data_IF_658056707287
#
_entry.id   IF_658056707287
#
_cell.length_a   1.000
_cell.length_b   1.000
_cell.length_c   1.000
_cell.angle_alpha   90.00
_cell.angle_beta   90.00
_cell.angle_gamma   90.00
#
_symmetry.space_group_name_H-M   'P 1'
#
loop_
_entity.id
_entity.type
_entity.pdbx_description
1 polymer ?
#
# COMPACT_ATOMS: atom_id res chain seq x y z
N UNK A 1 26.00 5.91 97.64
CA UNK A 1 27.02 5.55 96.51
C UNK A 1 26.59 4.42 95.90
N UNK A 2 26.12 4.30 94.34
CA UNK A 2 25.62 2.86 93.85
C UNK A 2 26.96 1.83 93.90
N UNK A 3 26.38 0.70 94.87
CA UNK A 3 27.50 -0.43 94.76
C UNK A 3 28.82 -0.76 93.10
N UNK A 4 29.94 -0.90 93.33
CA UNK A 4 30.38 -1.23 92.10
C UNK A 4 29.27 -2.44 91.53
N UNK A 5 28.59 -3.53 92.23
CA UNK A 5 28.15 -4.30 91.81
C UNK A 5 26.78 -4.32 91.24
N UNK A 6 26.00 -2.75 91.45
CA UNK A 6 25.32 -2.22 90.90
C UNK A 6 25.24 -1.96 89.65
N UNK A 7 26.30 -0.87 89.56
CA UNK A 7 26.67 -0.42 88.44
C UNK A 7 27.12 -1.19 87.42
N UNK A 8 27.73 -2.15 87.54
CA UNK A 8 28.33 -4.01 86.76
C UNK A 8 27.25 -4.59 86.20
N UNK A 9 25.83 -4.41 86.71
CA UNK A 9 24.85 -5.07 86.31
C UNK A 9 24.71 -4.20 85.45
N UNK A 10 24.03 -3.07 85.73
CA UNK A 10 23.32 -2.16 84.87
C UNK A 10 23.94 -1.90 83.54
N UNK A 11 25.45 -2.22 83.69
CA UNK A 11 26.37 -2.18 82.21
C UNK A 11 26.17 -3.89 81.21
N UNK A 12 26.08 -4.93 82.31
CA UNK A 12 25.76 -6.17 81.81
C UNK A 12 24.12 -6.27 80.79
N UNK A 13 23.21 -5.87 81.62
CA UNK A 13 22.20 -5.76 81.50
C UNK A 13 21.65 -5.00 80.45
N UNK A 14 22.31 -3.48 80.32
CA UNK A 14 22.64 -2.66 78.57
C UNK A 14 23.19 -3.08 77.56
N UNK A 15 24.56 -4.01 77.75
CA UNK A 15 25.22 -4.86 76.55
C UNK A 15 24.24 -6.01 76.11
N UNK A 16 23.38 -6.61 77.23
CA UNK A 16 22.34 -7.85 76.76
C UNK A 16 21.29 -7.01 76.00
N UNK A 17 20.85 -5.82 76.34
CA UNK A 17 19.41 -5.22 75.77
C UNK A 17 20.20 -4.99 73.90
N UNK A 18 21.40 -5.01 74.30
CA UNK A 18 22.19 -4.47 72.30
C UNK A 18 22.57 -5.27 71.66
N UNK A 19 22.83 -6.37 72.30
CA UNK A 19 22.48 -7.81 71.47
C UNK A 19 21.41 -8.12 71.44
N UNK A 20 20.51 -8.22 72.09
CA UNK A 20 19.18 -8.95 71.82
C UNK A 20 18.35 -7.99 70.70
N UNK A 21 18.86 -6.67 70.57
CA UNK A 21 18.11 -5.85 69.88
C UNK A 21 19.16 -6.23 68.57
N UNK A 22 20.46 -5.97 68.14
CA UNK A 22 20.97 -6.43 67.39
C UNK A 22 20.47 -8.06 66.56
N UNK A 23 20.05 -8.86 67.78
CA UNK A 23 19.99 -10.02 66.63
C UNK A 23 18.02 -10.12 66.25
N UNK A 24 17.48 -9.00 66.88
CA UNK A 24 16.32 -8.99 66.03
C UNK A 24 16.09 -8.75 64.82
N UNK A 25 17.18 -7.14 64.81
CA UNK A 25 17.62 -6.32 63.16
C UNK A 25 18.12 -7.75 62.26
N UNK A 26 19.03 -8.39 62.68
CA UNK A 26 19.48 -9.53 61.88
C UNK A 26 18.58 -10.66 61.38
N UNK A 27 17.27 -10.79 62.40
CA UNK A 27 16.60 -11.59 61.90
C UNK A 27 15.58 -11.04 61.20
N UNK A 28 15.23 -10.24 61.09
CA UNK A 28 14.27 -9.14 60.32
C UNK A 28 14.69 -9.02 59.25
N UNK A 29 16.00 -9.05 58.69
CA UNK A 29 16.85 -8.47 57.49
C UNK A 29 16.83 -9.84 57.08
N UNK A 30 17.25 -11.49 57.32
CA UNK A 30 16.94 -12.67 56.88
C UNK A 30 15.54 -12.89 56.49
N UNK A 31 14.77 -12.60 57.37
CA UNK A 31 13.22 -13.08 57.03
C UNK A 31 13.01 -11.98 55.77
N UNK A 32 13.21 -10.52 55.52
CA UNK A 32 13.05 -10.19 54.66
C UNK A 32 13.27 -10.57 53.32
N UNK A 33 14.41 -11.03 52.74
CA UNK A 33 15.78 -11.46 52.21
C UNK A 33 14.45 -12.61 51.34
N UNK A 34 14.49 -13.28 52.39
CA UNK A 34 14.21 -14.97 52.69
C UNK A 34 12.31 -14.95 52.07
N UNK A 35 11.55 -13.78 51.83
CA UNK A 35 10.48 -13.47 51.75
C UNK A 35 10.17 -13.35 50.35
N UNK A 36 12.01 -12.87 49.61
CA UNK A 36 11.46 -12.54 48.39
C UNK A 36 11.45 -13.51 47.13
N UNK A 37 10.85 -13.51 46.17
CA UNK A 37 11.62 -14.45 45.30
C UNK A 37 12.83 -14.78 44.13
N UNK A 38 13.52 -13.48 44.37
CA UNK A 38 14.44 -13.41 43.97
C UNK A 38 15.98 -14.04 44.60
N UNK A 39 16.94 -14.19 43.96
CA UNK A 39 17.79 -14.81 44.22
C UNK A 39 18.93 -14.00 45.05
N UNK A 40 19.28 -13.95 46.41
CA UNK A 40 19.97 -13.52 46.81
C UNK A 40 21.71 -14.34 47.64
N UNK A 41 22.80 -13.71 47.03
CA UNK A 41 23.70 -14.20 47.93
C UNK A 41 25.14 -13.51 48.03
N UNK A 42 26.04 -14.15 48.67
CA UNK A 42 27.20 -12.74 49.19
C UNK A 42 28.26 -13.73 49.33
N UNK A 43 28.98 -13.50 47.89
CA UNK A 43 30.53 -13.91 48.13
C UNK A 43 31.45 -13.55 48.96
N UNK A 44 32.64 -13.81 49.54
CA UNK A 44 33.30 -13.07 50.23
C UNK A 44 34.93 -12.88 49.26
N UNK A 45 35.25 -11.60 48.87
CA UNK A 45 36.40 -11.22 48.11
C UNK A 45 37.57 -11.89 48.33
N UNK A 46 37.70 -11.79 50.18
CA UNK A 46 38.84 -11.93 50.33
C UNK A 46 39.82 -13.03 50.40
N UNK A 47 38.29 -14.45 50.19
CA UNK A 47 39.34 -15.98 50.32
C UNK A 47 39.33 -16.12 49.20
N UNK A 48 40.39 -17.00 48.76
CA UNK A 48 40.53 -17.64 47.75
C UNK A 48 39.12 -18.87 47.29
N UNK A 49 38.92 -18.11 46.06
CA UNK A 49 37.53 -18.87 45.10
C UNK A 49 35.77 -18.19 45.53
N UNK A 50 35.95 -16.93 45.81
CA UNK A 50 34.96 -16.31 45.93
C UNK A 50 34.09 -17.02 46.66
N UNK A 51 33.67 -17.89 48.33
CA UNK A 51 32.95 -18.82 48.58
C UNK A 51 31.69 -18.11 49.09
N UNK A 52 30.85 -18.53 48.89
CA UNK A 52 29.28 -17.73 49.53
C UNK A 52 29.45 -17.85 50.90
N UNK A 53 29.35 -16.60 51.54
CA UNK A 53 29.42 -16.68 53.21
C UNK A 53 27.47 -16.42 53.46
N UNK A 54 26.71 -15.96 52.36
CA UNK A 54 25.32 -15.94 52.19
C UNK A 54 24.53 -16.30 51.06
N UNK A 55 23.31 -17.27 51.59
CA UNK A 55 22.62 -17.32 50.14
C UNK A 55 20.88 -17.80 50.80
N UNK A 56 20.04 -16.78 50.59
CA UNK A 56 18.09 -16.86 51.05
C UNK A 56 17.83 -17.97 50.16
N UNK A 57 16.67 -18.39 50.97
CA UNK A 57 16.00 -19.67 50.54
C UNK A 57 15.66 -19.63 49.11
N UNK A 58 15.54 -18.40 48.21
CA UNK A 58 14.55 -18.40 46.89
C UNK A 58 15.67 -18.81 46.05
N UNK A 59 17.06 -18.78 46.28
CA UNK A 59 18.57 -19.11 45.31
C UNK A 59 18.71 -20.86 45.64
N UNK A 60 18.44 -21.17 47.15
CA UNK A 60 18.53 -22.44 47.71
C UNK A 60 17.38 -23.30 46.94
N UNK A 61 15.96 -22.68 46.81
CA UNK A 61 15.55 -23.89 46.63
C UNK A 61 14.71 -23.85 44.83
N UNK A 62 14.81 -22.83 44.18
CA UNK A 62 14.99 -23.15 42.99
C UNK A 62 16.63 -24.29 42.41
N UNK A 63 17.61 -23.81 42.78
CA UNK A 63 18.23 -24.65 42.88
C UNK A 63 18.36 -26.28 42.75
N UNK A 64 17.76 -26.55 44.34
CA UNK A 64 17.70 -27.45 44.63
C UNK A 64 17.98 -27.81 45.61
N UNK A 65 18.95 -27.54 46.36
CA UNK A 65 19.79 -27.48 47.21
C UNK A 65 19.13 -26.66 48.40
N UNK A 66 20.27 -27.20 49.90
CA UNK A 66 19.78 -27.19 51.12
C UNK A 66 20.90 -25.63 51.31
N UNK A 67 20.41 -24.66 52.06
CA UNK A 67 21.83 -23.28 52.34
C UNK A 67 22.90 -24.09 52.53
N UNK A 68 22.92 -24.45 53.62
CA UNK A 68 24.25 -25.46 53.92
C UNK A 68 25.05 -25.86 53.15
N UNK A 69 24.72 -26.57 52.38
CA UNK A 69 24.97 -27.40 50.85
C UNK A 69 25.56 -26.07 50.28
N UNK A 70 25.11 -25.16 50.24
CA UNK A 70 26.00 -23.89 48.97
C UNK A 70 26.76 -22.83 49.49
N UNK A 71 26.56 -22.81 51.13
CA UNK A 71 27.75 -21.68 51.72
C UNK A 71 28.95 -22.33 51.99
N UNK A 72 30.09 -21.73 51.56
CA UNK A 72 31.34 -22.16 51.95
C UNK A 72 31.86 -22.37 50.36
N UNK A 73 31.29 -22.59 49.00
CA UNK A 73 31.48 -23.03 47.91
C UNK A 73 31.32 -21.89 46.92
N UNK A 74 32.05 -21.68 45.78
CA UNK A 74 32.31 -20.53 44.84
C UNK A 74 30.81 -20.23 44.51
N UNK A 75 30.35 -19.05 43.48
CA UNK A 75 29.12 -19.28 42.85
C UNK A 75 28.97 -20.19 41.60
N UNK A 76 30.42 -20.08 40.60
CA UNK A 76 30.81 -20.99 39.52
C UNK A 76 29.94 -22.40 40.09
N UNK A 77 29.87 -22.94 41.24
CA UNK A 77 29.23 -24.24 41.22
C UNK A 77 27.71 -24.78 40.94
N UNK A 78 27.14 -23.10 40.82
CA UNK A 78 25.87 -23.47 40.17
C UNK A 78 25.59 -23.77 38.57
N UNK A 79 27.13 -23.16 37.67
CA UNK A 79 27.13 -23.45 36.36
C UNK A 79 27.29 -24.61 36.15
N UNK A 80 26.74 -24.83 34.82
CA UNK A 80 26.80 -26.14 33.98
C UNK A 80 28.09 -26.32 33.81
N UNK A 81 28.68 -27.81 33.73
CA UNK A 81 29.78 -28.00 32.76
C UNK A 81 30.51 -27.10 32.47
N UNK A 82 29.90 -27.03 30.80
CA UNK A 82 29.92 -26.28 29.71
C UNK A 82 29.09 -24.73 29.88
N UNK A 83 30.15 -23.78 30.58
CA UNK A 83 29.26 -22.63 31.19
C UNK A 83 29.06 -21.91 29.33
N UNK A 84 28.51 -20.66 29.50
CA UNK A 84 28.71 -19.66 28.74
C UNK A 84 29.63 -18.66 29.01
N UNK A 85 30.65 -19.17 28.23
CA UNK A 85 32.39 -18.69 28.20
C UNK A 85 32.63 -17.08 28.57
N UNK A 86 31.32 -16.48 27.35
CA UNK A 86 31.50 -15.09 27.28
C UNK A 86 31.03 -14.09 28.40
N UNK A 87 29.65 -14.56 28.85
CA UNK A 87 28.97 -14.09 29.75
C UNK A 87 29.72 -13.88 30.64
N UNK A 88 30.24 -15.44 31.34
CA UNK A 88 31.03 -15.89 32.43
C UNK A 88 32.25 -14.85 32.62
N UNK A 89 32.91 -14.73 31.59
CA UNK A 89 33.94 -13.87 31.60
C UNK A 89 33.58 -12.00 31.33
N UNK A 90 32.99 -11.73 31.17
CA UNK A 90 32.25 -10.30 31.04
C UNK A 90 31.78 -10.17 32.63
N UNK A 91 30.97 -10.70 33.07
CA UNK A 91 30.89 -11.00 34.52
C UNK A 91 31.62 -10.61 35.29
N UNK A 92 32.80 -11.98 35.51
CA UNK A 92 34.30 -12.04 36.00
C UNK A 92 34.98 -10.40 35.83
N UNK A 93 35.28 -10.08 34.30
CA UNK A 93 36.04 -8.94 34.48
C UNK A 93 35.17 -7.92 34.94
N UNK A 94 34.03 -7.59 34.86
CA UNK A 94 33.77 -6.30 35.71
C UNK A 94 33.49 -6.28 37.22
N UNK A 95 33.37 -7.78 38.08
CA UNK A 95 34.13 -7.85 39.72
C UNK A 95 35.52 -7.64 39.66
N UNK A 96 36.13 -7.87 39.13
CA UNK A 96 38.15 -7.71 39.09
C UNK A 96 37.87 -6.15 39.22
N UNK A 97 37.14 -5.14 38.48
CA UNK A 97 37.32 -4.15 38.22
C UNK A 97 36.30 -3.55 39.36
N UNK A 98 36.16 -4.25 40.64
CA UNK A 98 35.04 -3.42 41.31
C UNK A 98 33.87 -2.67 40.79
N UNK A 99 33.06 -3.24 39.59
CA UNK A 99 31.72 -2.71 39.50
C UNK A 99 30.86 -3.67 39.41
N UNK A 100 29.72 -3.20 38.91
CA UNK A 100 28.04 -4.03 38.83
C UNK A 100 28.52 -4.48 37.86
N UNK A 101 28.36 -5.63 37.75
CA UNK A 101 28.07 -6.60 36.61
C UNK A 101 27.00 -7.47 36.01
N UNK A 102 26.54 -7.26 34.88
CA UNK A 102 25.24 -7.90 34.69
C UNK A 102 25.41 -9.15 33.58
N UNK A 103 25.09 -10.29 33.71
CA UNK A 103 24.73 -11.46 32.72
C UNK A 103 23.63 -12.23 32.71
N UNK A 104 23.24 -12.66 31.72
CA UNK A 104 22.45 -13.67 31.35
C UNK A 104 23.01 -14.82 31.52
N UNK A 105 22.89 -16.15 32.35
CA UNK A 105 23.85 -17.60 32.42
C UNK A 105 23.05 -18.73 32.43
N UNK A 106 23.76 -19.66 32.34
CA UNK A 106 22.95 -20.98 32.79
C UNK A 106 23.33 -21.13 33.68
N UNK A 107 22.47 -21.53 34.73
CA UNK A 107 22.73 -22.08 35.85
C UNK A 107 22.23 -23.36 36.00
N UNK A 108 22.50 -24.60 36.61
CA UNK A 108 22.82 -26.07 36.88
C UNK A 108 21.90 -26.15 38.06
N UNK A 109 20.60 -26.75 38.17
CA UNK A 109 20.03 -27.57 39.82
C UNK A 109 20.77 -28.89 40.19
N UNK A 110 20.45 -29.23 41.12
CA UNK A 110 20.70 -30.83 41.88
C UNK A 110 20.61 -31.70 41.12
N UNK A 111 19.51 -31.80 40.56
CA UNK A 111 19.14 -32.26 39.73
C UNK A 111 19.82 -32.86 38.40
N UNK A 112 20.64 -32.14 38.14
CA UNK A 112 21.34 -31.60 36.66
C UNK A 112 20.46 -31.40 35.52
N UNK A 113 18.99 -30.43 35.67
CA UNK A 113 18.45 -29.86 35.21
C UNK A 113 19.01 -28.37 35.40
N UNK A 114 18.80 -27.53 33.88
CA UNK A 114 19.42 -26.08 33.39
C UNK A 114 18.23 -25.12 33.39
N UNK A 115 18.18 -23.73 33.29
CA UNK A 115 17.49 -22.84 33.60
C UNK A 115 18.18 -21.45 32.93
N UNK A 116 17.64 -20.52 32.67
CA UNK A 116 18.56 -19.27 32.11
C UNK A 116 18.36 -18.10 33.23
N UNK A 117 19.46 -18.26 34.27
CA UNK A 117 19.09 -16.95 35.22
C UNK A 117 19.74 -15.38 35.05
N UNK A 118 19.08 -14.51 34.91
CA UNK A 118 19.53 -13.62 34.88
C UNK A 118 20.32 -12.70 36.04
N UNK A 119 21.47 -12.31 36.30
CA UNK A 119 22.19 -12.54 37.15
C UNK A 119 23.47 -11.12 37.10
N UNK A 120 23.04 -10.42 38.71
CA UNK A 120 23.62 -8.82 38.81
C UNK A 120 24.79 -9.04 39.93
N UNK A 121 25.50 -8.68 39.94
CA UNK A 121 26.86 -9.15 41.32
C UNK A 121 27.27 -7.86 41.49
N UNK A 122 26.89 -7.01 42.51
CA UNK A 122 27.83 -5.60 43.22
C UNK A 122 28.05 -5.93 44.20
N UNK A 123 29.34 -4.83 44.14
CA UNK A 123 30.47 -4.79 44.91
C UNK A 123 29.89 -4.67 46.48
N UNK A 124 30.20 -4.89 47.47
CA UNK A 124 29.91 -4.88 48.83
C UNK A 124 31.37 -3.52 49.64
N UNK A 125 31.19 -2.42 49.75
CA UNK A 125 32.53 -1.73 50.34
C UNK A 125 32.73 -2.01 51.80
N UNK A 126 34.21 -1.56 52.70
CA UNK A 126 34.21 -1.14 53.62
C UNK A 126 33.74 -0.07 53.49
N UNK A 127 34.72 0.70 54.89
CA UNK A 127 34.80 1.76 55.16
C UNK A 127 35.61 2.76 54.95
N UNK A 128 36.68 2.09 54.19
CA UNK A 128 38.14 2.38 53.55
C UNK A 128 37.79 2.65 52.30
N UNK A 129 36.35 1.93 51.91
CA UNK A 129 36.20 1.94 49.58
C UNK A 129 36.33 0.68 49.42
N UNK A 130 37.08 -0.50 49.81
CA UNK A 130 37.66 -1.30 49.01
C UNK A 130 36.49 -2.59 49.43
N UNK A 131 36.54 -3.20 47.80
CA UNK A 131 35.46 -4.01 48.29
C UNK A 131 36.03 -5.34 48.77
N UNK A 132 35.33 -5.57 49.55
CA UNK A 132 34.98 -7.01 50.82
C UNK A 132 33.95 -8.41 49.95
N UNK A 133 32.82 -7.99 49.68
CA UNK A 133 32.27 -8.89 49.05
C UNK A 133 31.16 -8.49 48.28
N UNK A 134 30.53 -9.08 47.45
CA UNK A 134 29.71 -8.74 46.11
C UNK A 134 28.29 -9.58 46.90
N UNK A 135 27.25 -8.83 46.54
CA UNK A 135 26.07 -9.02 46.26
C UNK A 135 25.39 -9.52 44.95
N UNK A 136 25.19 -11.01 45.31
CA UNK A 136 24.74 -11.75 43.90
C UNK A 136 22.90 -11.56 43.64
N UNK A 137 22.45 -10.77 42.77
CA UNK A 137 20.80 -10.98 42.70
C UNK A 137 20.56 -11.45 41.64
N UNK A 138 19.66 -12.47 41.04
CA UNK A 138 19.16 -13.28 40.13
C UNK A 138 17.92 -13.78 40.20
N UNK A 139 17.01 -13.95 39.14
CA UNK A 139 15.95 -14.96 39.03
C UNK A 139 16.04 -16.07 37.80
N UNK A 140 15.04 -17.17 37.68
CA UNK A 140 14.87 -17.81 36.69
C UNK A 140 14.16 -16.81 35.59
N UNK A 141 15.11 -15.99 34.23
CA UNK A 141 13.92 -15.44 33.20
C UNK A 141 13.74 -16.39 32.35
N UNK A 142 13.77 -17.81 32.09
CA UNK A 142 13.45 -18.86 31.30
C UNK A 142 12.32 -18.76 30.71
N UNK A 143 11.20 -18.73 31.14
CA UNK A 143 9.64 -18.24 31.06
C UNK A 143 10.14 -17.00 30.04
N UNK A 144 10.26 -15.77 30.52
CA UNK A 144 11.04 -14.87 30.06
C UNK A 144 10.89 -14.16 28.75
N UNK A 145 12.11 -15.57 28.52
CA UNK A 145 12.80 -15.45 27.35
C UNK A 145 12.27 -15.94 26.23
N UNK A 146 11.25 -17.23 26.95
CA UNK A 146 10.47 -18.13 26.00
C UNK A 146 9.37 -17.32 25.49
N UNK A 147 8.96 -16.40 26.36
CA UNK A 147 7.70 -15.49 25.74
C UNK A 147 8.08 -14.50 24.59
N UNK A 148 9.75 -14.16 24.94
CA UNK A 148 10.12 -13.06 23.86
C UNK A 148 10.33 -13.88 22.24
N UNK A 149 11.11 -14.76 22.30
CA UNK A 149 11.26 -15.84 21.71
C UNK A 149 10.12 -16.13 21.05
N UNK A 150 9.07 -16.58 21.02
CA UNK A 150 7.37 -17.01 20.55
C UNK A 150 7.21 -15.54 20.37
N UNK A 151 6.96 -14.28 20.59
CA UNK A 151 6.40 -13.26 20.73
C UNK A 151 7.43 -12.49 19.29
N UNK A 152 8.31 -12.77 19.03
CA UNK A 152 9.54 -12.57 17.60
C UNK A 152 9.10 -13.25 16.35
N UNK A 153 8.92 -14.61 16.66
CA UNK A 153 8.74 -15.55 15.86
C UNK A 153 7.27 -15.29 15.39
N UNK A 154 6.19 -14.87 15.87
CA UNK A 154 4.71 -14.39 16.07
C UNK A 154 4.86 -13.10 15.19
N UNK A 155 5.60 -12.05 15.36
CA UNK A 155 6.13 -10.93 14.74
C UNK A 155 6.22 -11.38 13.56
N UNK A 156 7.06 -12.13 13.39
CA UNK A 156 7.90 -12.57 11.92
C UNK A 156 7.04 -13.40 11.12
N UNK A 157 6.15 -14.11 11.25
CA UNK A 157 5.24 -14.40 10.18
C UNK A 157 4.31 -13.79 9.91
N UNK A 158 3.80 -12.76 11.44
CA UNK A 158 2.83 -11.98 11.24
C UNK A 158 3.08 -10.68 9.98
N UNK A 159 3.97 -10.52 9.56
CA UNK A 159 4.92 -9.72 9.20
C UNK A 159 4.96 -10.14 7.12
N UNK A 160 5.43 -11.58 7.01
CA UNK A 160 5.44 -12.60 5.48
C UNK A 160 3.87 -12.36 5.50
N UNK A 161 3.02 -12.69 6.30
CA UNK A 161 1.22 -12.87 5.70
C UNK A 161 0.92 -11.74 5.35
N UNK A 162 1.21 -10.32 5.74
CA UNK A 162 0.88 -9.24 5.59
C UNK A 162 1.47 -8.56 3.76
N UNK A 163 2.78 -9.28 4.12
CA UNK A 163 3.42 -8.78 2.58
C UNK A 163 2.69 -9.88 1.77
N UNK A 164 2.77 -11.14 1.95
CA UNK A 164 1.56 -11.96 0.57
C UNK A 164 0.71 -11.67 0.31
N UNK A 165 -0.62 -11.06 1.37
CA UNK A 165 -1.65 -10.53 1.20
C UNK A 165 -1.39 -8.95 0.38
N UNK A 166 -0.74 -8.46 0.56
CA UNK A 166 -0.56 -7.03 -0.10
C UNK A 166 -0.06 -7.52 -1.16
N UNK A 167 0.68 -8.47 -1.91
CA UNK A 167 1.29 -8.92 -3.20
C UNK A 167 0.11 -9.24 -4.22
N UNK A 168 -0.88 -10.40 -3.25
CA UNK A 168 -2.21 -11.25 -3.46
C UNK A 168 -2.92 -9.61 -4.17
N UNK A 169 -3.48 -8.82 -3.64
CA UNK A 169 -4.04 -7.54 -3.58
C UNK A 169 -3.64 -7.03 -4.72
N UNK A 170 -2.39 -6.81 -4.97
CA UNK A 170 -1.84 -5.66 -6.27
C UNK A 170 -2.31 -6.88 -7.43
N UNK A 171 -1.67 -8.15 -7.40
CA UNK A 171 -1.63 -9.10 -8.46
C UNK A 171 -3.34 -9.05 -8.80
N UNK A 172 -4.44 -8.97 -7.91
CA UNK A 172 -6.26 -9.22 -8.24
C UNK A 172 -6.34 -8.15 -8.75
N UNK A 173 -6.07 -6.65 -8.77
CA UNK A 173 -6.35 -5.12 -8.77
C UNK A 173 -5.99 -5.62 -10.39
N UNK A 174 -4.62 -6.02 -10.77
CA UNK A 174 -4.23 -5.77 -12.33
C UNK A 174 -4.70 -6.72 -12.92
N UNK A 175 -5.47 -8.04 -12.52
CA UNK A 175 -5.74 -8.87 -13.43
C UNK A 175 -7.38 -8.83 -13.66
N UNK A 176 -8.03 -7.80 -12.61
CA UNK A 176 -9.30 -7.31 -12.46
C UNK A 176 -9.29 -6.09 -13.83
N UNK A 177 -8.07 -5.05 -13.74
CA UNK A 177 -7.92 -4.55 -14.62
C UNK A 177 -8.04 -4.50 -15.95
N UNK A 178 -6.90 -5.62 -16.30
CA UNK A 178 -6.49 -7.07 -17.37
C UNK A 178 -8.17 -7.02 -18.06
N UNK A 179 -8.82 -7.56 -17.59
CA UNK A 179 -10.45 -8.16 -17.40
C UNK A 179 -10.89 -6.99 -17.98
N UNK A 180 -11.37 -6.07 -17.42
CA UNK A 180 -11.70 -4.97 -17.65
C UNK A 180 -11.20 -4.42 -19.39
N UNK A 181 -9.75 -3.88 -19.68
CA UNK A 181 -9.26 -3.70 -20.31
C UNK A 181 -9.67 -4.86 -21.80
N UNK A 182 -9.56 -6.03 -21.32
CA UNK A 182 -9.76 -7.10 -22.52
C UNK A 182 -11.35 -7.25 -22.70
N UNK A 183 -11.89 -6.70 -22.09
CA UNK A 183 -13.63 -6.61 -22.78
C UNK A 183 -13.62 -5.54 -23.93
N UNK A 184 -12.77 -4.55 -23.57
CA UNK A 184 -12.68 -3.05 -24.08
C UNK A 184 -12.24 -3.41 -25.28
N UNK A 185 -10.73 -4.21 -25.52
CA UNK A 185 -9.52 -4.20 -26.42
C UNK A 185 -10.31 -4.61 -27.58
N UNK A 186 -11.45 -5.49 -27.86
CA UNK A 186 -12.18 -5.84 -29.52
C UNK A 186 -12.87 -4.30 -29.34
N UNK A 187 -13.14 -3.28 -29.15
CA UNK A 187 -13.69 -2.32 -29.31
C UNK A 187 -12.52 -1.26 -30.07
N UNK A 188 -11.69 -0.90 -28.94
CA UNK A 188 -10.53 -0.49 -28.88
C UNK A 188 -9.85 -0.44 -30.48
N UNK A 189 -9.34 -1.65 -30.66
CA UNK A 189 -9.43 -2.43 -32.00
C UNK A 189 -9.62 -1.67 -33.21
N UNK A 190 -11.24 -1.49 -33.12
CA UNK A 190 -12.33 -1.26 -33.97
C UNK A 190 -11.92 0.00 -34.15
N UNK A 191 -12.14 1.29 -33.16
CA UNK A 191 -11.80 2.40 -32.87
C UNK A 191 -10.42 2.75 -33.48
N UNK A 192 -9.63 2.00 -33.22
CA UNK A 192 -7.99 2.46 -34.32
C UNK A 192 -8.41 2.44 -35.42
N UNK A 193 -8.46 0.89 -36.09
CA UNK A 193 -8.64 0.35 -37.22
C UNK A 193 -9.49 1.19 -38.06
N UNK A 194 -10.41 1.91 -37.66
CA UNK A 194 -11.27 2.84 -38.42
C UNK A 194 -10.58 4.21 -38.96
N UNK A 195 -10.15 4.41 -38.25
CA UNK A 195 -9.27 6.53 -38.51
C UNK A 195 -7.68 5.57 -39.41
N UNK A 196 -7.45 4.55 -39.02
CA UNK A 196 -6.11 4.37 -39.83
C UNK A 196 -6.66 4.11 -41.54
N UNK A 197 -8.14 3.05 -41.75
CA UNK A 197 -8.71 2.70 -42.76
C UNK A 197 -8.65 4.22 -43.87
N UNK A 198 -9.14 4.99 -42.99
CA UNK A 198 -9.56 6.18 -43.75
C UNK A 198 -8.55 7.09 -44.20
N UNK A 199 -7.34 6.78 -43.48
CA UNK A 199 -5.96 7.90 -43.57
C UNK A 199 -5.40 7.27 -44.71
N UNK A 200 -5.95 5.46 -44.85
CA UNK A 200 -4.83 4.79 -45.81
C UNK A 200 -5.35 5.17 -46.92
N UNK A 201 -7.01 5.00 -47.71
CA UNK A 201 -7.76 5.88 -48.61
C UNK A 201 -6.92 7.25 -48.79
N UNK A 202 -7.41 7.93 -47.75
CA UNK A 202 -6.58 9.38 -48.02
C UNK A 202 -5.37 9.45 -48.70
N UNK A 203 -4.45 8.83 -48.28
CA UNK A 203 -2.86 8.58 -48.07
C UNK A 203 -3.05 8.22 -49.99
N UNK A 204 -3.49 6.87 -50.05
CA UNK A 204 -3.74 6.69 -51.59
C UNK A 204 -4.53 7.35 -52.84
N UNK A 205 -5.72 8.29 -52.35
CA UNK A 205 -6.17 9.65 -53.17
C UNK A 205 -4.94 10.35 -53.41
N UNK A 206 -4.28 10.95 -52.47
CA UNK A 206 -3.35 11.96 -52.48
C UNK A 206 -1.61 11.51 -53.40
N UNK A 207 -1.61 9.81 -53.70
CA UNK A 207 -0.38 9.71 -54.41
C UNK A 207 -1.26 9.62 -55.84
N UNK A 208 -2.24 8.87 -55.96
CA UNK A 208 -3.04 9.30 -57.31
C UNK A 208 -3.07 10.68 -57.62
N UNK A 209 -3.99 11.59 -57.45
CA UNK A 209 -3.02 12.89 -57.63
C UNK A 209 -2.26 13.75 -57.47
N UNK A 210 -1.24 13.02 -56.74
CA UNK A 210 0.21 13.51 -57.31
C UNK A 210 0.70 13.00 -58.22
N UNK A 211 0.40 11.85 -59.05
CA UNK A 211 1.07 11.18 -60.17
C UNK A 211 0.13 12.08 -61.47
N UNK A 212 -1.29 12.33 -61.36
CA UNK A 212 -1.90 13.11 -62.11
C UNK A 212 -1.19 14.48 -62.56
N UNK A 213 -1.46 15.00 -61.49
CA UNK A 213 -0.49 16.36 -61.70
C UNK A 213 1.00 16.35 -61.79
N UNK A 214 1.66 15.53 -61.33
CA UNK A 214 3.08 14.94 -62.13
C UNK A 214 3.51 14.97 -64.18
N UNK A 215 2.16 14.29 -64.12
CA UNK A 215 2.53 13.77 -65.61
C UNK A 215 1.64 15.48 -66.31
N UNK A 216 1.03 16.02 -66.15
CA UNK A 216 0.55 17.60 -66.39
C UNK A 216 1.77 18.17 -66.44
N UNK A 217 2.16 18.36 -65.40
CA UNK A 217 3.77 18.87 -65.01
C UNK A 217 4.85 18.84 -66.26
N UNK A 218 4.77 17.15 -66.81
CA UNK A 218 5.83 16.97 -66.91
C UNK A 218 5.19 17.54 -68.47
N UNK A 219 4.37 17.14 -69.11
CA UNK A 219 3.51 17.55 -70.77
C UNK A 219 3.75 19.01 -70.80
N UNK A 220 3.39 20.07 -69.43
CA UNK A 220 3.58 21.63 -69.54
C UNK A 220 5.03 21.52 -70.12
N UNK A 221 5.63 21.19 -68.97
CA UNK A 221 7.87 21.32 -69.13
C UNK A 221 8.42 20.97 -70.25
N UNK A 222 7.74 19.53 -71.33
CA UNK A 222 8.05 19.26 -72.55
C UNK A 222 7.17 20.70 -73.43
N UNK A 223 6.32 20.78 -73.12
CA UNK A 223 6.04 21.79 -74.53
C UNK A 223 6.79 22.96 -74.37
N UNK A 224 7.38 23.79 -73.65
CA UNK A 224 8.13 24.77 -73.53
C UNK A 224 9.46 24.52 -74.29
N UNK A 225 9.77 23.25 -74.69
CA UNK A 225 11.03 22.24 -75.01
C UNK A 225 10.46 22.32 -76.57
N UNK A 226 9.72 22.19 -76.97
CA UNK A 226 8.60 21.79 -78.40
C UNK A 226 8.59 22.78 -78.97
N UNK A 227 8.12 24.04 -78.36
CA UNK A 227 8.20 25.29 -78.86
C UNK A 227 9.67 26.20 -79.04
N UNK A 228 10.90 26.08 -78.20
CA UNK A 228 12.12 26.12 -78.71
C UNK A 228 12.26 25.59 -79.46
N UNK A 229 12.38 24.57 -80.04
CA UNK A 229 12.44 23.82 -81.13
C UNK A 229 11.60 24.11 -82.37
N UNK A 230 10.70 24.90 -82.36
CA UNK A 230 10.11 25.85 -83.87
C UNK A 230 9.13 24.98 -84.21
N UNK A 231 8.23 24.16 -82.97
CA UNK A 231 7.02 23.51 -83.41
C UNK A 231 5.95 24.68 -83.00
N UNK A 232 4.32 24.64 -84.09
CA UNK A 232 3.56 25.49 -83.79
C UNK A 232 3.05 25.49 -82.57
N UNK A 233 3.22 26.83 -81.80
CA UNK A 233 2.49 26.66 -80.64
C UNK A 233 0.66 26.26 -80.07
N UNK A 234 0.13 26.36 -81.63
CA UNK A 234 -1.00 25.51 -81.14
C UNK A 234 -1.34 24.11 -81.48
N UNK A 235 -0.22 23.67 -82.02
CA UNK A 235 -0.26 22.47 -81.92
C UNK A 235 0.11 21.35 -80.44
N UNK A 236 1.23 22.30 -79.66
CA UNK A 236 1.62 22.12 -78.50
C UNK A 236 0.71 22.49 -77.79
N UNK A 237 0.17 23.69 -77.22
CA UNK A 237 -1.42 23.79 -76.75
C UNK A 237 -2.39 22.65 -76.77
N UNK A 238 -2.51 22.11 -78.01
CA UNK A 238 -3.50 21.37 -77.92
C UNK A 238 -3.52 20.43 -77.59
N UNK A 239 -2.07 19.37 -77.55
CA UNK A 239 -1.36 18.42 -76.57
C UNK A 239 -1.49 18.12 -75.39
N UNK A 240 -1.06 19.47 -74.43
CA UNK A 240 -1.31 19.53 -73.15
C UNK A 240 -2.49 19.89 -72.57
N UNK A 241 -3.57 20.19 -73.33
CA UNK A 241 -5.33 20.59 -73.22
C UNK A 241 -5.43 19.18 -73.13
N UNK A 242 -5.08 17.99 -74.42
CA UNK A 242 -5.59 16.72 -74.33
C UNK A 242 -5.44 15.82 -72.71
N UNK A 243 -3.77 16.29 -72.20
CA UNK A 243 -3.49 15.68 -71.06
C UNK A 243 -4.22 16.34 -70.08
N UNK A 244 -4.83 17.66 -70.11
CA UNK A 244 -5.44 18.65 -68.92
C UNK A 244 -6.98 17.74 -69.08
N UNK A 245 -7.50 17.84 -70.03
CA UNK A 245 -8.69 17.04 -69.93
C UNK A 245 -9.03 15.68 -69.74
N UNK A 246 -8.29 15.07 -69.71
CA UNK A 246 -7.97 13.40 -69.11
C UNK A 246 -8.01 13.68 -67.47
N UNK A 247 -7.68 14.71 -66.88
CA UNK A 247 -7.74 14.97 -65.31
C UNK A 247 -8.95 16.06 -64.96
N UNK A 248 -9.68 15.64 -63.82
CA UNK A 248 -10.46 16.57 -62.90
C UNK A 248 -9.85 17.34 -62.54
N UNK A 249 -9.35 18.35 -62.49
CA UNK A 249 -8.32 19.46 -61.96
C UNK A 249 -9.01 20.04 -60.79
N UNK A 250 -10.38 20.10 -61.37
CA UNK A 250 -11.49 21.29 -60.24
C UNK A 250 -11.85 20.25 -59.20
N UNK A 251 -12.23 19.01 -59.51
CA UNK A 251 -12.17 17.34 -58.59
C UNK A 251 -10.67 17.70 -57.04
N UNK A 252 -9.63 17.57 -58.47
CA UNK A 252 -8.45 17.37 -57.70
C UNK A 252 -8.20 18.30 -56.30
N UNK A 253 -8.49 19.69 -56.71
CA UNK A 253 -8.49 21.13 -56.45
C UNK A 253 -9.50 21.10 -55.03
N UNK A 254 -10.27 20.71 -55.24
CA UNK A 254 -11.21 20.42 -53.90
C UNK A 254 -11.09 19.40 -52.95
N UNK A 255 -10.53 17.95 -53.55
CA UNK A 255 -10.31 16.70 -52.66
C UNK A 255 -9.17 16.75 -52.14
N UNK A 256 -8.01 16.93 -52.15
CA UNK A 256 -6.75 17.19 -51.62
C UNK A 256 -6.61 17.98 -50.73
N UNK A 257 -7.08 19.23 -50.38
CA UNK A 257 -7.07 19.79 -48.87
C UNK A 257 -7.88 18.97 -47.87
N UNK A 258 -8.89 18.49 -48.50
CA UNK A 258 -9.80 17.65 -47.54
C UNK A 258 -9.34 16.09 -47.28
N UNK A 259 -8.35 15.42 -48.33
CA UNK A 259 -7.44 14.52 -47.92
C UNK A 259 -6.68 14.76 -46.60
N UNK A 260 -5.99 16.15 -46.80
CA UNK A 260 -5.28 16.42 -45.69
C UNK A 260 -5.30 16.05 -44.56
N UNK A 261 -6.82 17.22 -44.60
CA UNK A 261 -7.35 17.49 -43.00
C UNK A 261 -7.64 16.12 -42.64
N UNK A 262 -8.72 14.96 -43.33
CA UNK A 262 -9.06 13.50 -42.79
C UNK A 262 -7.71 12.71 -42.50
N UNK A 263 -6.30 12.99 -43.05
CA UNK A 263 -5.68 12.42 -42.99
C UNK A 263 -4.63 12.79 -41.48
N UNK A 264 -4.51 13.75 -41.13
CA UNK A 264 -4.35 14.67 -39.99
C UNK A 264 -5.36 14.23 -38.84
N UNK A 265 -6.65 14.69 -38.86
CA UNK A 265 -7.91 14.17 -38.08
C UNK A 265 -7.89 12.50 -37.80
N UNK A 266 -7.24 12.14 -38.51
CA UNK A 266 -7.25 10.08 -38.47
C UNK A 266 -6.02 9.86 -37.25
N UNK A 267 -5.18 10.84 -37.90
CA UNK A 267 -3.84 10.47 -36.79
C UNK A 267 -4.03 10.71 -35.73
N UNK A 268 -4.23 12.28 -35.19
CA UNK A 268 -4.60 12.80 -34.16
C UNK A 268 -5.50 11.73 -33.42
N UNK A 269 -6.39 11.20 -33.86
CA UNK A 269 -7.67 10.37 -32.97
C UNK A 269 -7.01 9.33 -33.04
N UNK A 270 -6.02 8.79 -33.85
CA UNK A 270 -5.40 7.47 -32.78
C UNK A 270 -3.90 7.82 -32.05
N UNK A 271 -4.07 9.11 -32.28
CA UNK A 271 -3.01 9.21 -30.91
C UNK A 271 -3.67 9.49 -29.66
N UNK A 272 -4.81 10.34 -29.52
CA UNK A 272 -5.67 10.55 -28.92
C UNK A 272 -6.43 8.83 -27.60
N UNK A 273 -6.38 8.21 -28.29
CA UNK A 273 -6.58 6.69 -28.44
C UNK A 273 -5.96 6.14 -27.75
N UNK A 274 -4.77 5.83 -28.49
CA UNK A 274 -3.39 5.23 -27.41
C UNK A 274 -3.22 6.00 -26.39
N UNK A 275 -2.95 7.69 -25.83
CA UNK A 275 -2.77 8.08 -25.27
C UNK A 275 -3.52 8.03 -23.52
N UNK A 276 -4.97 7.82 -24.08
CA UNK A 276 -6.20 7.64 -23.17
C UNK A 276 -6.30 6.07 -22.74
N UNK A 277 -5.36 5.20 -22.97
CA UNK A 277 -5.39 4.02 -23.04
C UNK A 277 -4.52 3.29 -22.64
N UNK A 278 -3.29 4.43 -22.94
CA UNK A 278 -1.84 4.31 -21.64
C UNK A 278 -1.92 4.80 -20.20
N UNK A 279 -2.67 6.21 -20.08
CA UNK A 279 -3.56 6.72 -19.33
C UNK A 279 -4.33 5.70 -17.88
N UNK A 280 -5.25 5.16 -18.94
CA UNK A 280 -5.95 4.20 -18.20
C UNK A 280 -5.69 2.88 -17.52
N UNK A 281 -4.26 2.45 -18.46
CA UNK A 281 -3.40 1.07 -18.55
C UNK A 281 -2.58 1.41 -17.55
N UNK A 282 -1.86 2.57 -17.07
CA UNK A 282 -0.47 2.70 -15.88
C UNK A 282 -1.12 2.19 -14.78
N UNK A 283 -0.36 1.41 -14.25
CA UNK A 283 -0.68 0.96 -12.73
C UNK A 283 -0.14 2.47 -12.01
N UNK A 284 -1.12 3.35 -11.83
CA UNK A 284 -1.17 4.31 -11.00
C UNK A 284 -0.33 4.19 -9.85
N UNK A 285 0.52 5.35 -9.34
CA UNK A 285 0.75 5.04 -7.72
C UNK A 285 -0.22 4.68 -6.77
N UNK A 286 0.25 3.93 -5.82
CA UNK A 286 0.03 3.34 -4.53
C UNK A 286 -0.86 4.85 -4.05
N UNK A 287 -0.19 5.97 -4.21
CA UNK A 287 -0.35 7.41 -2.88
C UNK A 287 -0.85 8.42 -4.24
N UNK A 288 -2.27 8.68 -3.38
CA UNK A 288 -3.08 9.78 -3.93
C UNK A 288 -2.40 10.91 -4.31
N UNK A 289 -2.90 11.85 -5.23
CA UNK A 289 -1.78 13.10 -5.99
C UNK A 289 -2.99 13.77 -6.47
N UNK A 290 -2.52 15.22 -7.00
CA UNK A 290 -3.68 16.12 -7.12
C UNK A 290 -4.00 15.72 -8.90
N UNK A 291 -5.26 15.78 -9.03
CA UNK A 291 -5.43 15.18 -10.40
C UNK A 291 -6.82 16.30 -10.78
N UNK A 292 -6.97 16.45 -12.31
CA UNK A 292 -7.93 17.18 -13.32
C UNK A 292 -8.64 16.04 -13.15
N UNK A 293 -10.51 15.93 -12.55
CA UNK A 293 -11.71 14.94 -12.52
C UNK A 293 -12.28 15.17 -14.20
N UNK A 294 -12.15 16.21 -14.90
CA UNK A 294 -12.88 16.64 -15.66
C UNK A 294 -11.95 16.05 -17.12
N UNK A 295 -10.46 15.93 -17.05
CA UNK A 295 -9.61 15.01 -17.68
C UNK A 295 -9.48 13.59 -17.73
N UNK A 296 -10.12 13.54 -16.42
CA UNK A 296 -10.19 11.58 -16.03
C UNK A 296 -11.29 11.40 -16.73
N UNK A 297 -12.94 12.16 -16.27
CA UNK A 297 -13.50 11.67 -17.35
C UNK A 297 -13.46 11.96 -18.53
N UNK A 298 -12.66 12.37 -19.01
CA UNK A 298 -12.72 12.80 -20.73
C UNK A 298 -12.05 11.40 -21.34
N UNK A 299 -10.86 11.41 -20.74
CA UNK A 299 -10.19 10.16 -20.96
C UNK A 299 -10.79 8.87 -20.83
N UNK A 300 -11.96 8.75 -19.76
CA UNK A 300 -12.63 7.67 -19.77
C UNK A 300 -13.78 7.38 -20.61
N UNK A 301 -14.07 8.24 -21.28
CA UNK A 301 -15.43 8.58 -22.07
C UNK A 301 -14.86 8.03 -23.79
N UNK A 302 -13.26 8.54 -23.99
CA UNK A 302 -12.30 8.36 -25.21
C UNK A 302 -12.67 6.37 -25.16
N UNK A 303 -12.34 6.10 -24.31
CA UNK A 303 -11.51 4.44 -24.15
C UNK A 303 -13.26 3.96 -24.00
N UNK A 304 -14.07 4.82 -23.61
CA UNK A 304 -15.20 3.51 -23.20
C UNK A 304 -16.67 3.82 -24.63
N UNK A 305 -15.78 4.85 -25.43
CA UNK A 305 -16.56 5.16 -26.54
C UNK A 305 -17.32 4.19 -27.84
N UNK A 306 -16.72 3.23 -27.93
CA UNK A 306 -17.17 1.91 -28.21
C UNK A 306 -19.02 1.40 -27.67
N UNK A 307 -18.70 1.60 -26.34
CA UNK A 307 -19.63 0.51 -25.35
C UNK A 307 -21.46 1.46 -26.11
N UNK A 308 -21.09 2.69 -26.59
CA UNK A 308 -22.08 3.85 -26.44
C UNK A 308 -22.44 4.55 -27.61
N UNK A 309 -21.58 4.30 -28.70
CA UNK A 309 -21.49 4.92 -30.03
C UNK A 309 -23.17 4.75 -30.19
N UNK A 310 -23.44 3.35 -30.73
CA UNK A 310 -24.42 3.27 -31.04
C UNK A 310 -25.56 2.77 -30.41
N UNK A 311 -25.59 3.25 -28.95
CA UNK A 311 -27.07 3.32 -28.33
C UNK A 311 -27.47 4.31 -27.74
N UNK A 312 -26.14 5.48 -27.54
CA UNK A 312 -26.35 6.52 -26.88
C UNK A 312 -25.37 7.91 -27.16
N UNK A 313 -26.05 9.29 -27.63
CA UNK A 313 -25.52 10.31 -27.03
C UNK A 313 -24.86 10.74 -26.30
N UNK A 314 -23.79 11.04 -26.13
CA UNK A 314 -22.92 11.81 -24.54
C UNK A 314 -23.04 13.33 -24.88
N UNK A 315 -23.92 13.90 -23.51
CA UNK A 315 -23.47 15.37 -23.50
C UNK A 315 -22.71 15.09 -22.18
N UNK A 316 -21.34 16.42 -22.30
CA UNK A 316 -20.94 16.53 -21.40
C UNK A 316 -21.12 17.99 -20.84
N UNK A 317 -21.29 18.30 -18.79
CA UNK A 317 -21.23 19.73 -18.61
C UNK A 317 -20.31 19.62 -17.76
N UNK A 318 -19.19 20.02 -18.25
CA UNK A 318 -18.00 19.95 -17.01
C UNK A 318 -17.97 21.30 -16.46
N UNK A 319 -18.03 21.44 -15.13
CA UNK A 319 -17.88 22.94 -14.37
C UNK A 319 -16.89 22.81 -14.09
N UNK A 320 -15.90 24.09 -13.72
CA UNK A 320 -14.79 24.55 -13.35
C UNK A 320 -14.58 23.85 -11.82
N UNK A 321 -13.26 22.90 -12.10
CA UNK A 321 -13.61 22.36 -10.89
C UNK A 321 -12.09 22.68 -10.47
N UNK A 322 -11.43 22.75 -8.87
CA UNK A 322 -10.31 22.22 -8.38
C UNK A 322 -9.59 20.90 -8.84
N UNK A 323 -8.07 21.07 -8.67
CA UNK A 323 -7.57 19.79 -8.46
C UNK A 323 -7.85 18.54 -7.10
N UNK A 324 -8.39 17.47 -7.51
CA UNK A 324 -8.83 16.66 -6.14
C UNK A 324 -7.30 15.64 -6.08
N UNK A 325 -7.31 15.66 -4.58
CA UNK A 325 -6.13 14.47 -4.15
C UNK A 325 -6.64 13.15 -4.56
N UNK A 326 -6.75 12.31 -4.87
CA UNK A 326 -7.08 11.04 -5.63
C UNK A 326 -6.02 10.20 -6.37
N UNK A 327 -6.47 8.41 -6.30
CA UNK A 327 -6.04 8.07 -7.12
C UNK A 327 -6.63 7.57 -8.24
N UNK A 328 -6.41 8.27 -9.47
CA UNK A 328 -6.76 8.81 -10.79
C UNK A 328 -7.23 7.15 -11.23
N UNK A 329 -6.24 6.60 -11.35
CA UNK A 329 -6.27 5.28 -11.72
C UNK A 329 -7.95 4.78 -11.74
N UNK A 330 -8.04 4.82 -10.36
CA UNK A 330 -8.59 4.21 -9.39
C UNK A 330 -10.54 4.60 -10.28
N UNK A 331 -10.66 6.04 -9.97
CA UNK A 331 -11.43 6.39 -10.65
C UNK A 331 -11.84 6.52 -11.84
N UNK A 332 -10.56 6.50 -12.51
CA UNK A 332 -10.91 6.12 -13.83
C UNK A 332 -11.62 5.17 -14.05
N UNK A 333 -11.49 3.41 -13.36
CA UNK A 333 -12.52 2.47 -13.18
C UNK A 333 -13.72 2.81 -12.62
N UNK A 334 -14.06 3.91 -11.96
CA UNK A 334 -15.23 3.80 -11.23
C UNK A 334 -15.90 4.94 -12.71
N UNK A 335 -15.50 5.59 -12.61
CA UNK A 335 -16.26 6.12 -14.16
C UNK A 335 -16.58 5.17 -15.40
N UNK A 336 -15.81 4.19 -15.83
CA UNK A 336 -16.19 3.55 -16.61
C UNK A 336 -17.04 2.32 -16.41
N UNK A 337 -17.06 1.78 -15.32
CA UNK A 337 -17.98 1.15 -14.75
C UNK A 337 -19.37 1.64 -14.69
N UNK A 338 -19.95 2.99 -14.36
CA UNK A 338 -21.10 3.72 -14.76
C UNK A 338 -21.22 4.48 -16.19
N UNK A 339 -20.32 4.57 -16.65
CA UNK A 339 -20.29 4.64 -18.41
C UNK A 339 -21.25 3.48 -18.71
N UNK A 340 -20.12 2.21 -19.08
CA UNK A 340 -20.61 1.37 -19.79
C UNK A 340 -22.12 0.57 -18.98
N UNK A 341 -22.37 0.57 -17.78
CA UNK A 341 -23.78 0.43 -16.82
C UNK A 341 -24.63 1.23 -17.70
N UNK A 342 -24.39 2.22 -17.70
CA UNK A 342 -25.50 3.20 -18.42
C UNK A 342 -25.93 3.01 -20.30
N UNK A 343 -24.67 2.90 -20.69
CA UNK A 343 -24.64 2.61 -21.98
C UNK A 343 -25.36 1.01 -22.07
N UNK A 344 -25.24 0.36 -21.22
CA UNK A 344 -25.90 -1.20 -21.57
C UNK A 344 -27.41 -0.64 -21.20
N UNK A 345 -27.85 0.06 -19.84
CA UNK A 345 -29.07 0.37 -19.38
C UNK A 345 -29.94 0.99 -20.82
N UNK A 346 -29.44 1.99 -21.38
CA UNK A 346 -29.94 2.50 -22.73
C UNK A 346 -30.19 1.59 -23.65
N UNK A 347 -29.02 0.39 -24.55
CA UNK A 347 -29.64 -0.23 -25.32
C UNK A 347 -30.55 -1.56 -25.04
N UNK A 348 -30.60 -1.64 -23.40
CA UNK A 348 -31.62 -3.00 -22.83
C UNK A 348 -33.04 -2.17 -22.87
N UNK A 349 -33.43 -1.05 -22.72
CA UNK A 349 -34.10 -0.24 -23.09
C UNK A 349 -34.87 0.20 -24.37
N UNK A 350 -34.31 -0.76 -25.52
CA UNK A 350 -34.53 -0.65 -27.14
C UNK A 350 -34.32 0.76 -27.73
N UNK A 351 -33.40 1.59 -26.89
CA UNK A 351 -32.91 3.10 -27.99
C UNK A 351 -31.57 3.26 -28.65
N UNK A 352 -31.65 3.75 -29.23
CA UNK A 352 -30.58 3.98 -30.18
C UNK A 352 -29.68 5.34 -29.68
N UNK A 353 -28.81 5.21 -31.09
CA UNK A 353 -27.51 6.52 -31.02
C UNK A 353 -28.41 7.84 -31.05
N UNK A 354 -29.90 7.85 -31.72
CA UNK A 354 -30.61 9.28 -31.62
C UNK A 354 -31.71 9.62 -30.52
N UNK A 355 -32.27 8.29 -29.78
CA UNK A 355 -32.71 8.23 -29.49
C UNK A 355 -32.51 8.13 -27.89
N UNK A 356 -31.31 7.51 -27.47
CA UNK A 356 -30.69 7.39 -26.05
C UNK A 356 -29.64 8.20 -25.71
N UNK A 357 -29.30 8.42 -24.48
CA UNK A 357 -28.80 9.19 -23.82
C UNK A 357 -28.12 9.62 -22.58
N UNK A 358 -26.87 10.35 -22.87
CA UNK A 358 -25.86 9.54 -21.60
C UNK A 358 -25.44 11.12 -21.31
N UNK A 359 -25.97 11.65 -19.63
CA UNK A 359 -25.39 13.22 -19.29
C UNK A 359 -24.26 12.66 -18.56
N UNK A 360 -23.06 14.03 -18.32
CA UNK A 360 -22.44 13.62 -17.82
C UNK A 360 -22.15 14.96 -17.04
N UNK A 361 -22.51 15.23 -15.63
CA UNK A 361 -22.26 16.65 -14.92
C UNK A 361 -21.05 16.87 -14.10
N UNK A 362 -20.07 17.62 -14.19
CA UNK A 362 -19.70 18.00 -12.86
C UNK A 362 -19.74 19.49 -11.96
N UNK A 363 -19.64 19.19 -11.35
CA UNK A 363 -19.77 20.82 -10.22
C UNK A 363 -18.94 20.62 -8.80
N UNK A 364 -18.86 21.89 -8.37
CA UNK A 364 -17.68 22.12 -7.59
C UNK A 364 -18.93 22.49 -5.65
N UNK A 365 -18.90 21.62 -5.34
CA UNK A 365 -19.73 21.38 -4.09
C UNK A 365 -19.13 22.30 -2.93
N UNK A 366 -19.08 23.00 -2.53
CA UNK A 366 -18.13 23.43 -1.13
C UNK A 366 -16.19 22.84 -1.25
N UNK A 367 -16.12 22.07 -0.10
CA UNK A 367 -14.99 21.25 -0.22
C UNK A 367 -15.29 20.37 -0.67
N UNK A 368 -16.12 19.73 -1.84
CA UNK A 368 -16.25 18.37 -2.23
C UNK A 368 -16.37 18.92 -3.66
N UNK A 369 -16.41 17.53 -4.69
CA UNK A 369 -17.09 17.54 -5.86
C UNK A 369 -17.83 16.56 -6.62
N UNK A 370 -18.62 16.76 -6.99
CA UNK A 370 -20.09 16.18 -7.43
C UNK A 370 -20.00 16.06 -9.00
N UNK A 371 -20.06 14.30 -9.34
CA UNK A 371 -19.59 14.25 -10.74
C UNK A 371 -20.87 13.28 -10.82
N UNK A 372 -21.99 13.83 -11.92
CA UNK A 372 -23.18 13.32 -11.82
C UNK A 372 -23.35 12.38 -13.24
N UNK A 373 -23.32 10.84 -13.13
CA UNK A 373 -23.80 10.49 -14.81
C UNK A 373 -24.96 9.77 -15.07
N UNK A 374 -25.62 10.07 -15.88
CA UNK A 374 -27.69 10.00 -15.71
C UNK A 374 -27.38 9.22 -17.08
N UNK A 375 -28.30 8.67 -17.32
CA UNK A 375 -29.03 7.74 -18.35
C UNK A 375 -30.41 7.76 -18.57
N UNK A 376 -30.80 8.08 -19.97
CA UNK A 376 -32.35 7.53 -20.06
C UNK A 376 -32.60 6.11 -20.27
N UNK A 377 -31.92 5.11 -19.93
CA UNK A 377 -32.01 3.87 -20.33
C UNK A 377 -33.34 3.02 -19.61
N UNK A 378 -33.31 2.12 -18.78
CA UNK A 378 -34.21 1.01 -18.50
C UNK A 378 -34.74 1.12 -16.75
N UNK A 379 -33.77 2.48 -16.32
CA UNK A 379 -33.89 2.33 -15.05
C UNK A 379 -33.89 1.18 -13.89
N UNK A 380 -33.63 1.20 -12.72
CA UNK A 380 -33.55 0.21 -11.48
C UNK A 380 -34.70 -0.03 -10.71
N UNK A 381 -35.07 -1.14 -10.69
CA UNK A 381 -36.40 -1.54 -9.70
C UNK A 381 -35.59 -1.10 -8.58
N UNK A 382 -36.75 -0.14 -7.50
CA UNK A 382 -36.97 0.12 -6.25
C UNK A 382 -36.38 -0.65 -5.13
N UNK A 383 -36.43 -2.09 -5.51
CA UNK A 383 -36.21 -3.47 -4.60
C UNK A 383 -34.49 -3.81 -4.58
N UNK A 384 -34.39 -3.10 -6.01
CA UNK A 384 -33.03 -3.43 -6.28
C UNK A 384 -31.82 -2.38 -5.67
N UNK A 385 -32.80 -1.10 -5.89
CA UNK A 385 -31.69 0.05 -4.86
C UNK A 385 -30.79 -0.60 -4.11
N UNK A 386 -31.11 -1.08 -2.93
CA UNK A 386 -30.41 -1.54 -2.21
C UNK A 386 -29.08 -2.05 -2.09
N UNK A 387 -29.15 -3.14 -2.78
CA UNK A 387 -28.92 -4.48 -3.56
C UNK A 387 -27.79 -4.44 -4.70
N UNK A 388 -27.96 -3.35 -5.28
CA UNK A 388 -26.91 -2.97 -6.67
C UNK A 388 -25.41 -2.64 -5.99
N UNK A 389 -25.03 -2.80 -5.27
CA UNK A 389 -23.49 -2.24 -4.68
C UNK A 389 -23.53 -3.29 -3.80
N UNK A 390 -24.31 -4.37 -4.28
CA UNK A 390 -23.80 -6.04 -3.13
C UNK A 390 -22.68 -6.90 -4.31
N UNK A 391 -21.82 -7.04 -3.70
CA UNK A 391 -20.84 -7.82 -4.82
C UNK A 391 -21.35 -9.53 -5.16
N UNK A 392 -21.55 -9.30 -6.93
CA UNK A 392 -21.98 -10.34 -7.56
C UNK A 392 -23.41 -10.19 -7.89
N UNK A 393 -24.36 -9.20 -6.99
CA UNK A 393 -25.37 -8.49 -7.36
C UNK A 393 -25.76 -8.42 -8.79
N UNK A 394 -26.28 -9.02 -9.66
CA UNK A 394 -26.63 -8.77 -11.13
C UNK A 394 -28.12 -8.99 -11.30
N UNK A 395 -29.18 -8.61 -12.42
CA UNK A 395 -30.12 -8.46 -13.10
C UNK A 395 -30.33 -9.09 -14.54
N UNK A 396 -28.64 -9.42 -14.81
CA UNK A 396 -28.14 -9.93 -15.65
C UNK A 396 -28.17 -11.59 -16.35
N UNK A 397 -28.38 -11.64 -17.48
CA UNK A 397 -27.80 -13.45 -17.92
C UNK A 397 -26.59 -13.42 -17.32
N UNK A 398 -26.77 -14.75 -17.22
CA UNK A 398 -25.38 -15.42 -16.84
C UNK A 398 -24.65 -15.46 -18.14
N UNK A 399 -23.29 -14.20 -17.76
CA UNK A 399 -22.41 -14.36 -18.86
C UNK A 399 -22.01 -12.94 -19.10
N UNK A 400 -23.57 -12.08 -19.10
CA UNK A 400 -23.64 -10.49 -19.75
C UNK A 400 -22.86 -9.72 -17.62
N UNK A 401 -23.08 -10.18 -17.15
CA UNK A 401 -22.73 -9.28 -15.76
C UNK A 401 -21.74 -10.02 -14.91
N UNK A 402 -20.95 -9.42 -14.57
CA UNK A 402 -19.89 -9.92 -12.96
C UNK A 402 -20.86 -9.39 -11.73
N UNK A 403 -21.59 -8.51 -12.05
CA UNK A 403 -21.96 -8.44 -10.63
C UNK A 403 -20.99 -7.53 -9.52
N UNK A 404 -19.94 -7.21 -10.10
CA UNK A 404 -18.52 -6.74 -9.41
C UNK A 404 -18.28 -5.11 -9.44
N UNK A 405 -18.63 -4.86 -10.78
CA UNK A 405 -18.34 -3.16 -10.96
C UNK A 405 -18.78 -2.28 -10.18
N UNK A 406 -20.08 -2.27 -9.50
CA UNK A 406 -21.55 -1.26 -8.82
C UNK A 406 -20.54 -1.01 -7.14
N UNK A 407 -20.17 -2.65 -6.94
CA UNK A 407 -19.40 -2.85 -6.03
C UNK A 407 -17.84 -2.28 -5.50
N UNK A 408 -16.99 -2.23 -6.68
CA UNK A 408 -15.77 -1.95 -7.17
C UNK A 408 -15.55 -0.40 -6.84
N UNK A 409 -17.12 0.33 -7.71
CA UNK A 409 -17.28 1.49 -7.39
C UNK A 409 -17.28 2.19 -6.58
N UNK A 410 -18.05 1.22 -5.01
CA UNK A 410 -18.82 2.28 -3.91
C UNK A 410 -16.94 1.59 -2.94
N UNK A 411 -16.20 1.02 -3.49
CA UNK A 411 -15.29 0.41 -2.29
C UNK A 411 -14.15 1.36 -2.78
N UNK A 412 -14.05 1.87 -3.95
CA UNK A 412 -12.85 3.13 -4.88
C UNK A 412 -13.22 4.61 -4.22
N UNK A 413 -14.99 4.67 -4.31
CA UNK A 413 -15.23 6.19 -4.19
C UNK A 413 -14.99 6.07 -2.37
N UNK A 414 -15.91 5.32 -1.30
CA UNK A 414 -16.18 5.18 -0.29
C UNK A 414 -14.80 4.72 0.84
N UNK A 415 -14.16 3.96 0.33
CA UNK A 415 -13.52 3.23 1.76
C UNK A 415 -12.37 3.87 0.89
N UNK A 416 -11.96 4.32 -0.21
CA UNK A 416 -10.39 4.38 -0.15
C UNK A 416 -10.44 6.20 -0.37
N UNK A 417 -11.55 6.76 -1.08
CA UNK A 417 -11.54 8.21 -1.32
C UNK A 417 -12.11 8.59 0.12
N UNK A 418 -12.93 8.45 0.99
CA UNK A 418 -13.78 9.19 1.74
C UNK A 418 -15.11 9.58 1.22
N UNK A 419 -15.09 9.50 0.01
CA UNK A 419 -16.52 9.91 -0.99
C UNK A 419 -17.81 9.29 -0.78
N UNK A 420 -19.08 9.81 -1.33
CA UNK A 420 -20.14 9.30 -1.34
C UNK A 420 -20.15 8.65 -2.69
N UNK A 421 -21.18 7.62 -2.73
CA UNK A 421 -21.87 7.54 -4.39
C UNK A 421 -23.36 6.82 -3.95
N UNK A 422 -23.98 7.81 -4.29
CA UNK A 422 -26.00 7.78 -4.40
C UNK A 422 -26.32 7.33 -5.74
N UNK A 423 -27.44 7.10 -5.91
CA UNK A 423 -28.11 6.97 -7.04
C UNK A 423 -29.62 7.10 -6.82
N UNK A 424 -30.11 7.57 -8.06
CA UNK A 424 -31.55 8.04 -8.60
C UNK A 424 -31.99 7.31 -9.47
N UNK A 425 -33.25 6.64 -9.30
CA UNK A 425 -33.72 5.53 -10.80
C UNK A 425 -35.11 5.58 -10.83
N UNK A 426 -35.95 6.02 -11.84
CA UNK A 426 -36.90 4.90 -12.10
C UNK A 426 -37.13 4.08 -12.98
N UNK A 427 -38.09 3.48 -13.10
CA UNK A 427 -37.99 2.35 -13.75
C UNK A 427 -38.83 2.80 -15.43
N UNK A 428 -38.06 2.57 -16.23
CA UNK A 428 -38.50 3.06 -17.57
C UNK A 428 -38.18 4.73 -18.08
N UNK A 429 -37.47 5.40 -16.94
CA UNK A 429 -36.90 6.83 -17.20
C UNK A 429 -35.64 6.57 -17.11
N UNK A 430 -34.88 5.99 -16.30
CA UNK A 430 -33.45 6.12 -16.27
C UNK A 430 -33.19 6.01 -15.25
N UNK A 431 -31.61 5.96 -14.97
CA UNK A 431 -30.47 6.12 -13.75
C UNK A 431 -29.67 7.49 -14.04
N UNK A 432 -29.52 7.92 -12.31
CA UNK A 432 -28.52 9.08 -11.97
C UNK A 432 -27.76 8.06 -11.13
N UNK A 433 -26.28 8.55 -11.14
CA UNK A 433 -25.62 7.76 -10.48
C UNK A 433 -24.83 9.45 -9.81
N UNK A 434 -24.29 9.41 -8.79
CA UNK A 434 -24.03 10.64 -8.14
C UNK A 434 -22.69 10.38 -7.60
N UNK A 435 -21.62 11.26 -7.91
CA UNK A 435 -20.22 10.93 -6.81
C UNK A 435 -19.86 11.96 -6.53
N UNK A 436 -19.82 12.06 -5.06
CA UNK A 436 -19.48 13.36 -3.94
C UNK A 436 -17.81 12.58 -3.88
N UNK A 437 -16.56 13.60 -3.85
CA UNK A 437 -15.43 13.32 -3.36
C UNK A 437 -15.22 14.33 -2.86
N UNK A 438 -14.32 14.43 -1.97
CA UNK A 438 -13.93 15.39 -1.22
C UNK A 438 -12.64 16.32 -1.81
N UNK A 439 -12.15 17.50 -1.68
CA UNK A 439 -11.02 18.26 -2.70
C UNK A 439 -9.60 18.07 -2.02
N UNK A 440 -9.79 17.41 -0.43
CA UNK A 440 -8.37 17.40 0.32
C UNK A 440 -8.68 15.90 0.48
N UNK A 441 -7.92 15.00 -0.01
CA UNK A 441 -8.05 13.24 -0.22
C UNK A 441 -7.73 12.94 1.59
N UNK A 442 -7.94 11.89 1.47
CA UNK A 442 -8.34 11.46 3.43
C UNK A 442 -6.63 11.16 3.76
N UNK A 443 -5.87 11.84 4.27
CA UNK A 443 -4.93 11.41 5.19
C UNK A 443 -5.16 10.21 5.21
N UNK A 444 -4.50 9.19 4.65
CA UNK A 444 -4.23 8.08 6.09
C UNK A 444 -3.66 8.71 6.89
N UNK A 445 -4.53 8.06 8.40
CA UNK A 445 -3.57 7.86 9.52
C UNK A 445 -2.25 7.46 9.80
N UNK A 446 -1.08 8.77 9.68
CA UNK A 446 0.49 8.55 10.12
C UNK A 446 0.05 6.95 11.24
N UNK A 447 0.70 5.82 10.40
CA UNK A 447 0.70 4.88 11.49
C UNK A 447 2.16 5.47 12.30
N UNK A 448 1.98 5.77 13.45
CA UNK A 448 3.00 6.61 14.37
C UNK A 448 4.11 5.36 14.54
N UNK A 449 5.25 5.90 14.23
CA UNK A 449 6.33 4.79 14.35
C UNK A 449 6.64 4.62 15.62
#
# INVERSE_FOLDING_TARGET
>A
MVSKEEALQQQLDAVCNERDQLRQALKLRDSALNATTAHFLIADMRQRGWPMVYVNRAIADDHGYEPQELLGKSPTFLNPPEPNAAALNELNQGMRQGKVARAQLISRRKDGSTFWAGVTMAPVRDAEGQVTHYLGMGSDITARLAEQEGAKQLQTQLTAEMQERERMGIELRLAQKLESVGRLAAGIAHEINTPIQYVGDSVAFLQSARAELEGLLVACLAAFDRIAGGESPADVVAGVRSVQEGIDLEFLHAEIPRAFERTLEGVQRVADIVRAMKEFAHPGHVEQSAADLNHAVQTTLTVARNEYKYSAQVETHLGELPDVICNVSELNQVFLNLIVNAAQAVRESGKDATTGRISITTERAQDRVLVRITDNGCGIPKENLEKIFDPFFTTKEVGLGTGQGLAIARSIVVDKHGGEISVESEPGVGTSFILSLPTEGRCAPRVAA
#
